data_IF_355780404950
#
_entry.id   IF_355780404950
#
_cell.length_a   1.000
_cell.length_b   1.000
_cell.length_c   1.000
_cell.angle_alpha   90.00
_cell.angle_beta   90.00
_cell.angle_gamma   90.00
#
_symmetry.space_group_name_H-M   'P 1'
#
loop_
_entity.id
_entity.type
_entity.pdbx_description
1 polymer ?
#
# COMPACT_ATOMS: atom_id res chain seq x y z
N UNK A 1 19.80 -20.56 6.52
CA UNK A 1 18.26 -20.30 7.85
C UNK A 1 18.56 -18.19 8.00
N UNK A 2 19.64 -18.19 8.02
CA UNK A 2 19.85 -16.24 7.82
C UNK A 2 19.04 -15.94 6.37
N UNK A 3 19.11 -15.92 5.25
CA UNK A 3 18.59 -15.61 4.14
C UNK A 3 16.63 -15.86 4.36
N UNK A 4 16.11 -16.68 5.26
CA UNK A 4 14.76 -16.95 5.18
C UNK A 4 14.77 -16.07 6.55
N UNK A 5 15.24 -15.49 7.24
CA UNK A 5 14.49 -14.85 8.47
C UNK A 5 14.48 -13.41 7.86
N UNK A 6 15.78 -12.62 7.12
CA UNK A 6 16.13 -11.94 6.53
C UNK A 6 14.77 -11.15 5.32
N UNK A 7 14.73 -12.37 4.49
CA UNK A 7 13.33 -12.32 3.55
C UNK A 7 12.03 -12.20 4.42
N UNK A 8 11.81 -12.34 5.52
CA UNK A 8 10.91 -12.56 6.63
C UNK A 8 10.85 -11.49 7.00
N UNK A 9 11.48 -10.64 7.39
CA UNK A 9 11.96 -9.42 8.13
C UNK A 9 11.36 -8.54 6.55
N UNK A 10 11.71 -8.59 5.84
CA UNK A 10 11.86 -6.90 4.45
C UNK A 10 10.51 -7.74 4.31
N UNK A 11 10.02 -8.64 4.26
CA UNK A 11 8.64 -8.89 3.60
C UNK A 11 7.66 -8.46 4.47
N UNK A 12 7.69 -8.96 6.01
CA UNK A 12 6.90 -7.96 6.86
C UNK A 12 6.77 -6.45 6.67
N UNK A 13 7.93 -5.88 6.48
CA UNK A 13 8.03 -4.31 6.30
C UNK A 13 7.18 -3.97 5.11
N UNK A 14 7.64 -4.25 4.15
CA UNK A 14 6.91 -4.00 2.88
C UNK A 14 5.65 -4.54 2.87
N UNK A 15 5.09 -5.60 3.46
CA UNK A 15 3.54 -5.53 3.47
C UNK A 15 2.73 -5.33 4.76
N UNK A 16 3.60 -4.51 5.30
CA UNK A 16 2.82 -3.59 6.47
C UNK A 16 2.41 -2.74 5.71
N UNK A 17 3.63 -2.09 4.87
CA UNK A 17 3.08 -1.04 4.52
C UNK A 17 1.99 -0.48 3.06
N UNK A 18 2.05 -2.19 2.97
CA UNK A 18 1.21 -2.53 1.55
C UNK A 18 -0.20 -2.49 2.72
N UNK A 19 -0.06 -3.32 3.44
CA UNK A 19 -1.90 -3.42 4.38
C UNK A 19 -1.79 -1.74 4.70
N UNK A 20 -1.55 -1.24 4.95
CA UNK A 20 -2.22 0.53 5.21
C UNK A 20 -2.96 0.93 3.93
N UNK A 21 -1.76 1.07 2.85
CA UNK A 21 -2.74 1.44 1.82
C UNK A 21 -3.49 0.62 1.25
N UNK A 22 -3.77 -0.48 1.68
CA UNK A 22 -4.66 -1.54 1.31
C UNK A 22 -6.44 -1.18 1.80
N UNK A 23 -5.65 -0.85 3.65
CA UNK A 23 -7.45 -0.15 4.06
C UNK A 23 -8.00 0.39 3.81
N UNK A 24 -7.26 1.84 2.86
CA UNK A 24 -7.97 2.81 2.44
C UNK A 24 -8.66 2.58 1.20
N UNK A 25 -7.91 1.04 0.34
CA UNK A 25 -9.14 1.09 -0.99
C UNK A 25 -10.09 0.40 -0.39
N UNK A 26 -9.98 -0.51 0.58
CA UNK A 26 -11.12 -1.26 1.55
C UNK A 26 -11.98 -0.71 1.95
N UNK A 27 -11.67 0.28 2.82
CA UNK A 27 -12.75 1.36 3.48
C UNK A 27 -13.58 1.79 2.50
N UNK A 28 -12.96 2.52 1.27
CA UNK A 28 -13.64 2.98 0.32
C UNK A 28 -14.24 2.29 -0.71
N UNK A 29 -14.09 0.50 -1.12
CA UNK A 29 -14.75 0.00 -1.97
C UNK A 29 -15.92 -0.45 -0.78
N UNK A 30 -15.81 -0.87 0.22
CA UNK A 30 -16.72 -1.23 1.17
C UNK A 30 -17.78 -0.52 1.50
N UNK A 31 -17.46 0.82 1.22
CA UNK A 31 -19.02 1.28 1.56
C UNK A 31 -19.79 2.08 0.01
N UNK A 32 -18.86 2.09 -0.69
CA UNK A 32 -19.45 2.66 -2.49
C UNK A 32 -19.60 1.85 -3.17
N UNK A 33 -18.52 0.26 -2.98
CA UNK A 33 -18.52 -0.55 -3.71
C UNK A 33 -18.14 -0.19 -5.28
N UNK A 34 -16.83 0.87 -5.72
CA UNK A 34 -16.54 1.01 -6.55
C UNK A 34 -14.67 1.08 -6.03
N UNK A 35 -14.22 0.64 -6.95
CA UNK A 35 -12.73 0.69 -6.77
C UNK A 35 -11.69 2.45 -7.50
N UNK A 36 -11.07 2.61 -6.15
CA UNK A 36 -10.34 3.82 -6.29
C UNK A 36 -9.36 3.87 -6.79
N UNK A 37 -9.07 3.63 -8.06
CA UNK A 37 -7.43 4.17 -8.26
C UNK A 37 -6.47 4.91 -8.24
N UNK A 38 -7.32 6.19 -7.96
CA UNK A 38 -6.76 7.03 -7.88
C UNK A 38 -6.03 7.07 -6.34
N UNK A 39 -6.32 6.27 -5.51
CA UNK A 39 -5.82 6.34 -4.47
C UNK A 39 -4.30 6.19 -4.02
N UNK A 40 -3.58 5.17 -4.88
CA UNK A 40 -2.59 5.22 -4.92
C UNK A 40 -1.87 6.01 -5.03
N UNK A 41 -2.42 7.27 -5.82
CA UNK A 41 -1.69 8.55 -5.81
C UNK A 41 -2.19 9.62 -4.97
N UNK A 42 -2.58 9.39 -4.69
CA UNK A 42 -2.75 10.03 -2.58
C UNK A 42 -1.52 9.59 -1.73
N UNK A 43 -0.98 8.65 -1.92
CA UNK A 43 0.04 7.58 -1.21
C UNK A 43 1.71 8.43 -2.19
N UNK A 44 1.45 8.36 -3.58
CA UNK A 44 2.42 9.34 -3.97
C UNK A 44 2.72 10.90 -3.12
N UNK A 45 1.32 11.08 -3.48
CA UNK A 45 1.21 13.26 -3.74
C UNK A 45 1.99 13.08 -1.73
N UNK A 46 1.88 12.28 -0.46
CA UNK A 46 1.68 12.19 0.45
C UNK A 46 3.37 11.85 1.12
N UNK A 47 3.74 11.35 0.27
CA UNK A 47 5.53 10.76 0.29
C UNK A 47 6.15 12.23 -0.46
N UNK A 48 5.50 13.00 -1.81
CA UNK A 48 6.30 14.28 -2.46
C UNK A 48 6.04 15.22 -1.47
N UNK A 49 4.98 15.56 -0.84
CA UNK A 49 5.24 16.82 0.17
C UNK A 49 5.53 16.49 1.52
N UNK A 50 5.72 15.39 1.75
CA UNK A 50 6.89 15.10 2.96
C UNK A 50 7.98 15.52 2.29
N UNK A 51 8.94 14.81 1.55
CA UNK A 51 10.09 14.91 0.58
C UNK A 51 10.45 16.44 0.78
N UNK A 52 9.16 17.37 0.10
CA UNK A 52 9.20 18.86 0.32
C UNK A 52 10.18 19.33 1.44
N UNK A 53 9.00 19.01 2.75
CA UNK A 53 8.95 19.62 3.97
C UNK A 53 10.31 19.31 4.57
N UNK A 54 10.50 17.73 4.19
CA UNK A 54 11.88 17.39 4.92
C UNK A 54 12.83 17.65 4.47
N UNK A 55 13.30 18.48 3.05
CA UNK A 55 14.59 18.63 2.39
C UNK A 55 14.63 19.96 3.05
N UNK A 56 13.43 21.11 3.16
CA UNK A 56 13.03 22.23 3.45
C UNK A 56 14.00 22.21 5.30
N UNK A 57 13.35 21.59 6.10
CA UNK A 57 13.82 21.34 7.59
C UNK A 57 14.72 20.59 7.89
N UNK A 58 15.84 19.87 6.78
CA UNK A 58 16.96 19.25 7.13
C UNK A 58 17.96 20.09 7.30
N UNK A 59 18.22 21.18 7.19
CA UNK A 59 19.44 22.63 7.28
C UNK A 59 19.22 23.00 8.83
N UNK A 60 18.01 22.90 9.13
CA UNK A 60 17.21 23.77 10.29
C UNK A 60 18.09 22.87 12.09
N UNK A 61 18.60 22.03 11.40
CA UNK A 61 19.24 21.47 13.06
C UNK A 61 18.38 20.56 13.86
N UNK A 62 17.07 20.70 13.38
CA UNK A 62 16.16 19.52 14.57
C UNK A 62 16.29 18.12 14.41
N UNK A 63 16.33 17.50 15.33
CA UNK A 63 15.97 15.87 15.44
C UNK A 63 15.40 15.22 14.42
N UNK A 64 15.91 14.73 13.72
CA UNK A 64 15.69 13.81 12.84
C UNK A 64 13.93 13.24 12.77
N UNK A 65 14.13 12.58 14.15
CA UNK A 65 12.63 12.34 13.71
C UNK A 65 11.69 13.33 13.85
N UNK A 66 11.79 14.55 14.48
CA UNK A 66 10.98 15.60 14.55
C UNK A 66 10.51 15.93 13.12
N UNK A 67 11.46 16.01 12.44
CA UNK A 67 11.80 16.80 11.06
C UNK A 67 11.37 15.66 9.97
N UNK A 68 10.53 13.96 10.20
CA UNK A 68 9.85 13.19 9.45
C UNK A 68 8.34 13.53 9.83
N UNK A 69 8.33 13.55 11.14
CA UNK A 69 7.22 13.73 11.86
C UNK A 69 6.27 15.02 11.42
N UNK A 70 7.24 15.90 11.56
CA UNK A 70 6.48 17.01 11.18
C UNK A 70 6.08 17.65 9.59
N UNK A 71 7.07 16.61 8.41
CA UNK A 71 6.96 15.93 7.15
C UNK A 71 5.45 15.69 7.05
N UNK A 72 5.56 14.76 7.92
CA UNK A 72 4.03 13.23 7.73
C UNK A 72 2.77 14.47 8.03
N UNK A 73 2.68 15.49 9.48
CA UNK A 73 2.21 15.74 9.96
C UNK A 73 1.61 17.24 8.70
N UNK A 74 2.63 17.55 7.54
CA UNK A 74 1.95 17.97 6.74
C UNK A 74 1.43 17.35 5.72
N UNK A 75 1.94 16.49 5.46
CA UNK A 75 1.46 15.64 4.21
C UNK A 75 -0.04 14.87 4.54
N UNK A 76 -0.15 14.65 5.58
CA UNK A 76 -1.58 14.48 6.17
C UNK A 76 -3.01 15.43 5.55
N UNK A 77 -2.81 16.98 6.10
CA UNK A 77 -3.76 17.10 5.41
C UNK A 77 -4.15 17.92 4.16
N UNK A 78 -2.65 17.27 3.78
CA UNK A 78 -2.71 17.85 2.06
C UNK A 78 -3.56 17.09 1.41
N UNK A 79 -2.94 15.72 1.57
CA UNK A 79 -3.73 14.13 1.18
C UNK A 79 -5.38 14.07 1.51
N UNK A 80 -5.74 14.75 2.49
CA UNK A 80 -7.05 14.61 2.95
C UNK A 80 -7.88 15.70 2.42
N UNK A 81 -7.58 16.91 2.08
CA UNK A 81 -7.69 18.10 0.87
C UNK A 81 -7.74 17.06 -0.64
N UNK A 82 -6.76 16.43 -0.75
CA UNK A 82 -7.09 15.88 -1.94
C UNK A 82 -7.71 15.03 -2.26
N UNK A 83 -7.92 13.60 -1.34
CA UNK A 83 -9.27 12.65 -1.18
C UNK A 83 -10.25 13.78 -1.02
N UNK A 84 -10.81 14.43 0.05
CA UNK A 84 -12.32 15.12 -0.27
C UNK A 84 -12.73 15.75 -1.45
N UNK A 85 -11.79 16.30 -1.96
CA UNK A 85 -11.68 17.31 -3.53
C UNK A 85 -11.99 15.60 -4.23
N UNK A 86 -11.37 15.14 -4.44
CA UNK A 86 -11.55 13.69 -5.73
C UNK A 86 -13.48 12.51 -5.09
N UNK A 87 -13.46 13.07 -3.38
CA UNK A 87 -14.94 12.55 -3.26
C UNK A 87 -16.12 13.34 -4.04
N UNK A 88 -15.67 14.55 -3.90
CA UNK A 88 -16.66 15.80 -3.95
C UNK A 88 -16.76 16.17 -5.60
N UNK A 89 -15.90 15.99 -6.72
CA UNK A 89 -15.69 16.59 -7.91
C UNK A 89 -15.69 15.98 -8.58
N UNK A 90 -14.90 14.15 -8.19
CA UNK A 90 -15.40 13.33 -9.48
C UNK A 90 -16.04 11.91 -8.75
N UNK A 91 -16.11 11.29 -7.54
CA UNK A 91 -16.96 10.07 -7.71
C UNK A 91 -18.69 10.92 -6.99
N UNK A 92 -19.04 12.03 -6.54
CA UNK A 92 -19.96 12.24 -5.68
C UNK A 92 -21.20 12.48 -6.85
N UNK A 93 -20.44 13.10 -8.37
CA UNK A 93 -21.82 13.04 -9.17
C UNK A 93 -22.15 12.03 -9.99
N UNK A 94 -21.08 10.74 -10.06
CA UNK A 94 -21.33 9.85 -10.47
C UNK A 94 -21.99 8.91 -9.68
N UNK A 95 -22.32 8.59 -8.77
CA UNK A 95 -22.37 7.55 -7.92
C UNK A 95 -23.94 7.19 -8.67
N UNK A 96 -24.73 7.93 -9.20
CA UNK A 96 -26.17 7.40 -10.13
C UNK A 96 -25.50 6.70 -11.53
N UNK A 97 -24.34 7.21 -11.75
CA UNK A 97 -24.35 6.32 -13.17
C UNK A 97 -23.47 4.74 -13.00
N UNK A 98 -23.33 4.39 -14.45
CA UNK A 98 -23.31 3.07 -14.61
C UNK A 98 -21.89 2.35 -14.05
N UNK A 99 -21.59 1.39 -13.53
CA UNK A 99 -20.48 0.99 -12.89
C UNK A 99 -19.08 1.43 -14.16
N UNK A 100 -19.49 1.62 -15.06
CA UNK A 100 -17.73 2.18 -16.01
C UNK A 100 -17.33 3.57 -15.59
N UNK A 101 -18.33 4.04 -15.65
CA UNK A 101 -18.13 5.74 -15.70
C UNK A 101 -17.58 5.93 -14.40
N UNK A 102 -17.52 6.06 -13.18
CA UNK A 102 -16.76 5.82 -11.84
C UNK A 102 -15.41 5.06 -11.90
N UNK A 103 -15.35 4.08 -13.18
CA UNK A 103 -13.87 3.41 -13.24
C UNK A 103 -13.24 3.99 -13.89
N UNK A 104 -13.85 4.43 -15.31
CA UNK A 104 -12.83 5.43 -16.16
C UNK A 104 -12.69 6.95 -15.36
N UNK A 105 -12.98 7.72 -14.65
CA UNK A 105 -13.13 8.58 -13.95
C UNK A 105 -12.17 8.56 -13.30
N UNK A 106 -12.21 7.25 -11.92
CA UNK A 106 -10.92 7.07 -11.62
C UNK A 106 -9.52 7.07 -11.93
N UNK A 107 -9.29 6.24 -13.40
CA UNK A 107 -8.35 5.97 -13.84
C UNK A 107 -7.94 7.36 -14.70
N UNK A 108 -8.92 8.46 -14.95
CA UNK A 108 -8.72 9.56 -15.18
C UNK A 108 -7.87 10.59 -14.08
N UNK A 109 -8.63 10.58 -12.80
CA UNK A 109 -8.03 11.54 -11.75
C UNK A 109 -6.55 10.79 -11.33
N UNK A 110 -6.62 9.54 -11.61
CA UNK A 110 -5.13 8.82 -11.55
C UNK A 110 -4.06 9.41 -12.25
N UNK A 111 -4.50 9.45 -13.61
CA UNK A 111 -3.41 10.35 -14.57
C UNK A 111 -3.17 11.70 -14.32
N UNK A 112 -4.42 12.41 -14.38
CA UNK A 112 -4.35 13.67 -13.85
C UNK A 112 -3.11 14.23 -12.44
N UNK A 113 -3.53 13.33 -11.39
CA UNK A 113 -2.85 13.75 -10.11
C UNK A 113 -1.21 13.53 -10.36
N UNK A 114 -1.12 12.08 -11.27
CA UNK A 114 0.93 11.74 -11.57
C UNK A 114 1.27 13.14 -12.41
N UNK A 115 0.95 13.66 -13.79
CA UNK A 115 1.30 14.63 -14.14
C UNK A 115 1.30 15.71 -13.53
N UNK A 116 0.29 16.09 -12.34
CA UNK A 116 0.44 17.40 -11.58
C UNK A 116 1.58 17.12 -10.67
N UNK A 117 2.09 15.99 -10.14
CA UNK A 117 2.98 15.94 -8.98
C UNK A 117 4.44 16.00 -10.35
N UNK A 118 4.40 15.59 -11.61
CA UNK A 118 5.54 15.90 -12.69
C UNK A 118 5.93 17.00 -12.83
N UNK A 119 4.50 17.88 -12.72
CA UNK A 119 5.08 19.26 -12.91
C UNK A 119 5.35 20.39 -11.83
N UNK A 120 5.00 19.65 -10.97
CA UNK A 120 5.14 20.26 -9.27
C UNK A 120 6.51 20.10 -9.14
N UNK A 121 6.71 19.15 -9.02
CA UNK A 121 8.08 18.25 -8.20
C UNK A 121 9.47 17.84 -9.50
N UNK A 122 9.06 16.90 -10.14
CA UNK A 122 9.73 16.50 -10.76
C UNK A 122 9.43 15.47 -11.87
N UNK A 123 10.30 14.89 -13.24
CA UNK A 123 10.39 13.81 -14.09
C UNK A 123 10.97 13.19 -13.49
N UNK A 124 12.36 13.81 -12.66
CA UNK A 124 13.16 12.20 -12.30
C UNK A 124 12.95 11.93 -10.63
N UNK A 125 13.66 11.08 -10.41
CA UNK A 125 13.39 9.67 -9.14
C UNK A 125 14.26 11.08 -8.31
N UNK A 126 13.18 11.00 -7.43
CA UNK A 126 13.91 12.42 -5.84
C UNK A 126 14.36 11.26 -5.13
N UNK A 127 15.75 11.53 -4.60
CA UNK A 127 16.32 10.87 -3.57
C UNK A 127 15.57 11.22 -1.63
N UNK A 128 14.84 10.23 -1.73
CA UNK A 128 13.99 10.81 -0.28
C UNK A 128 15.08 10.96 0.66
N UNK A 129 15.33 11.79 1.59
CA UNK A 129 16.31 12.44 2.67
C UNK A 129 16.66 10.80 3.58
N UNK A 130 17.32 10.45 3.94
CA UNK A 130 17.91 9.32 4.80
C UNK A 130 18.10 10.00 5.94
N UNK A 131 17.15 10.59 7.07
CA UNK A 131 17.87 11.32 7.89
C UNK A 131 17.59 10.88 9.31
N UNK A 132 17.17 9.76 9.54
CA UNK A 132 17.22 8.60 10.43
C UNK A 132 18.27 7.82 10.21
N UNK A 133 19.24 7.94 11.12
CA UNK A 133 20.69 6.78 11.52
C UNK A 133 20.15 5.42 11.65
N UNK A 134 20.49 4.97 10.55
CA UNK A 134 19.82 3.70 10.30
C UNK A 134 21.20 2.42 11.28
N UNK A 135 20.88 2.37 12.60
CA UNK A 135 21.12 1.46 13.38
C UNK A 135 20.85 -0.22 12.78
N UNK A 136 21.46 -1.31 12.67
CA UNK A 136 21.20 -2.60 12.78
C UNK A 136 21.09 -3.28 13.57
N UNK A 137 20.60 -3.73 13.72
CA UNK A 137 20.65 -5.35 14.92
C UNK A 137 20.60 -6.61 14.80
N UNK A 138 21.22 -7.27 14.79
CA UNK A 138 21.29 -8.65 14.24
C UNK A 138 20.53 -9.41 15.18
N UNK A 139 19.29 -10.39 15.30
CA UNK A 139 18.76 -11.62 15.40
C UNK A 139 18.69 -12.33 14.95
N UNK A 140 18.98 -13.84 15.11
CA UNK A 140 19.49 -15.06 14.77
C UNK A 140 19.81 -14.99 13.19
N UNK A 141 21.32 -14.32 13.02
CA UNK A 141 21.98 -14.12 11.54
C UNK A 141 20.54 -13.12 10.71
N UNK A 142 19.72 -12.67 10.68
CA UNK A 142 19.26 -11.49 10.37
C UNK A 142 18.95 -10.12 10.84
N UNK A 143 19.31 -9.18 10.19
CA UNK A 143 19.67 -7.82 10.17
C UNK A 143 18.26 -6.97 10.01
N UNK A 144 18.15 -6.60 11.11
CA UNK A 144 17.05 -5.68 11.49
C UNK A 144 17.07 -4.10 11.85
N UNK A 145 16.75 -3.27 10.68
CA UNK A 145 16.79 -1.48 11.12
C UNK A 145 15.87 -1.11 12.04
N UNK A 146 16.38 0.36 12.62
CA UNK A 146 15.60 0.67 13.64
C UNK A 146 14.41 1.31 12.38
N UNK A 147 14.45 1.77 11.35
CA UNK A 147 13.22 2.07 10.77
C UNK A 147 12.72 1.28 10.10
N UNK A 148 12.56 0.02 9.86
CA UNK A 148 11.96 -1.16 9.72
C UNK A 148 11.12 -1.74 10.99
N UNK A 149 11.78 -1.34 11.98
CA UNK A 149 10.86 -1.50 13.36
C UNK A 149 9.99 -0.67 13.38
N UNK A 150 10.10 0.65 13.28
CA UNK A 150 9.37 2.09 12.94
C UNK A 150 8.37 2.10 12.23
N UNK A 151 8.80 1.73 10.91
CA UNK A 151 7.21 1.05 10.20
C UNK A 151 6.10 0.10 10.66
N UNK A 152 6.81 -0.96 11.07
CA UNK A 152 6.02 -1.76 11.35
C UNK A 152 5.00 -1.79 12.68
N UNK A 153 5.61 -1.11 13.41
CA UNK A 153 4.76 -0.40 14.71
C UNK A 153 3.70 0.88 14.43
N UNK A 154 4.39 1.39 13.10
CA UNK A 154 3.05 2.87 12.95
C UNK A 154 2.39 1.66 12.28
N UNK A 155 2.72 1.12 11.23
CA UNK A 155 1.79 0.54 10.52
C UNK A 155 0.63 -0.18 11.45
N UNK A 156 1.31 -1.01 12.40
CA UNK A 156 0.21 -1.71 13.58
C UNK A 156 -0.34 -0.93 14.24
N UNK A 157 0.02 0.52 14.47
CA UNK A 157 -0.78 1.05 15.44
C UNK A 157 -1.91 2.19 14.29
N UNK A 158 -1.41 2.07 13.04
CA UNK A 158 -2.65 2.77 12.55
C UNK A 158 -3.55 2.21 11.58
N UNK A 159 -3.66 0.46 11.50
CA UNK A 159 -4.43 -0.98 11.55
C UNK A 159 -5.05 -0.91 12.77
N UNK A 160 -4.90 -0.70 14.05
CA UNK A 160 -5.42 -1.50 14.74
C UNK A 160 -6.68 0.15 15.35
N UNK A 161 -5.71 1.56 15.14
CA UNK A 161 -6.69 2.77 15.10
C UNK A 161 -7.72 2.65 14.15
N UNK A 162 -7.56 2.28 13.26
CA UNK A 162 -8.32 2.31 11.94
C UNK A 162 -9.23 1.07 12.87
N UNK A 163 -8.83 -0.01 12.94
CA UNK A 163 -9.93 -0.62 13.27
C UNK A 163 -10.82 -0.23 14.45
N UNK A 164 -10.37 0.18 15.70
CA UNK A 164 -10.92 0.56 16.78
C UNK A 164 -12.39 2.02 16.23
N UNK A 165 -11.59 2.81 15.33
CA UNK A 165 -12.32 3.71 14.55
C UNK A 165 -13.60 2.99 13.69
N UNK A 166 -13.52 1.97 13.30
CA UNK A 166 -14.41 1.17 12.44
C UNK A 166 -15.68 1.00 13.27
N UNK A 167 -15.19 -0.24 14.64
CA UNK A 167 -15.40 -1.06 15.00
C UNK A 167 -16.36 -0.62 16.52
N UNK A 168 -15.62 0.46 17.15
CA UNK A 168 -16.29 1.38 18.33
C UNK A 168 -16.96 2.75 18.50
N UNK A 169 -16.61 3.25 17.30
CA UNK A 169 -17.26 4.67 17.21
C UNK A 169 -18.63 4.98 16.52
N UNK A 170 -19.20 6.23 16.85
CA UNK A 170 -20.20 6.09 15.78
C UNK A 170 -20.33 6.70 14.29
N UNK A 171 -19.02 6.67 14.11
CA UNK A 171 -18.76 7.04 12.70
C UNK A 171 -18.67 5.60 12.51
N UNK A 172 -17.87 4.94 12.38
CA UNK A 172 -17.87 3.39 12.46
C UNK A 172 -18.96 2.93 12.13
N UNK A 173 -19.95 2.90 12.97
CA UNK A 173 -21.12 2.45 13.29
C UNK A 173 -22.26 2.71 11.46
N UNK A 174 -21.88 4.33 11.39
CA UNK A 174 -22.36 5.46 10.50
C UNK A 174 -21.96 4.62 9.09
N UNK A 175 -20.79 4.11 8.89
CA UNK A 175 -20.06 3.66 7.90
C UNK A 175 -20.62 2.35 7.45
N UNK A 176 -21.01 1.61 8.53
CA UNK A 176 -21.33 0.03 8.46
C UNK A 176 -22.49 -0.19 7.88
N UNK A 177 -23.58 0.85 8.69
CA UNK A 177 -24.81 0.89 8.13
C UNK A 177 -24.88 1.21 6.51
N UNK A 178 -24.08 2.63 6.08
CA UNK A 178 -23.83 2.93 4.72
C UNK A 178 -23.64 1.83 3.92
N UNK A 179 -22.77 1.08 4.39
CA UNK A 179 -22.46 -0.39 3.73
C UNK A 179 -23.20 -1.16 3.47
N UNK A 180 -24.20 -1.61 4.45
CA UNK A 180 -25.26 -2.23 3.99
C UNK A 180 -26.05 -2.19 2.88
N UNK A 181 -26.83 -0.62 3.18
CA UNK A 181 -27.75 0.13 2.78
C UNK A 181 -27.74 1.48 2.77
N UNK A 182 -27.65 2.49 1.97
CA UNK A 182 -27.27 3.78 1.73
C UNK A 182 -28.41 4.42 2.06
N UNK A 183 -29.81 3.82 1.28
CA UNK A 183 -30.94 4.48 1.66
C UNK A 183 -31.80 4.06 2.79
N UNK A 184 -31.22 2.54 3.69
CA UNK A 184 -31.93 3.03 4.52
C UNK A 184 -31.04 3.45 5.86
N UNK A 185 -29.92 3.57 5.56
CA UNK A 185 -29.19 4.59 6.40
C UNK A 185 -29.73 5.96 6.60
N UNK A 186 -29.99 6.55 5.27
CA UNK A 186 -30.78 7.88 5.47
C UNK A 186 -31.46 7.61 5.92
N UNK A 187 -32.60 7.07 5.61
CA UNK A 187 -33.85 6.71 6.45
C UNK A 187 -33.96 6.44 7.88
N UNK A 188 -32.62 6.08 8.62
CA UNK A 188 -32.27 6.00 9.65
C UNK A 188 -31.68 7.66 10.15
N UNK A 189 -31.63 8.83 9.27
CA UNK A 189 -30.78 9.66 9.81
C UNK A 189 -29.24 9.97 9.32
N UNK A 190 -28.62 9.31 8.93
CA UNK A 190 -26.90 9.34 8.39
C UNK A 190 -26.74 9.87 7.54
N UNK A 191 -26.24 11.33 7.67
CA UNK A 191 -26.02 11.69 6.09
C UNK A 191 -24.91 10.67 5.45
N UNK A 192 -25.03 10.04 4.75
CA UNK A 192 -24.59 8.92 3.59
C UNK A 192 -23.60 9.76 2.77
N UNK A 193 -23.56 11.18 2.68
CA UNK A 193 -22.64 12.11 2.02
C UNK A 193 -21.44 12.59 3.08
N UNK A 194 -21.62 12.65 3.92
CA UNK A 194 -20.74 12.97 5.08
C UNK A 194 -20.01 12.01 5.56
N UNK A 195 -20.25 10.80 5.44
CA UNK A 195 -19.95 9.23 5.99
C UNK A 195 -19.06 8.97 4.63
N UNK A 196 -19.40 8.70 3.47
CA UNK A 196 -18.61 8.98 2.19
C UNK A 196 -17.08 9.59 2.26
N UNK A 197 -17.61 11.26 2.34
CA UNK A 197 -16.18 12.11 2.44
C UNK A 197 -15.71 11.75 3.79
N UNK A 198 -15.87 11.58 4.33
CA UNK A 198 -15.11 11.01 5.63
C UNK A 198 -14.46 9.85 5.62
N UNK A 199 -14.77 8.73 4.98
CA UNK A 199 -14.10 7.78 4.32
C UNK A 199 -13.19 8.10 3.41
N UNK A 200 -13.20 8.74 2.52
CA UNK A 200 -12.00 9.62 1.46
C UNK A 200 -10.85 10.21 2.07
N UNK A 201 -11.19 11.15 3.15
CA UNK A 201 -10.43 11.62 4.22
C UNK A 201 -9.87 10.76 5.14
N UNK A 202 -10.10 9.98 5.27
CA UNK A 202 -9.35 8.85 6.23
C UNK A 202 -8.57 8.00 5.84
N UNK A 203 -8.99 7.43 4.79
CA UNK A 203 -8.18 6.82 3.39
C UNK A 203 -6.99 7.41 3.17
N UNK A 204 -7.19 8.55 2.87
CA UNK A 204 -6.29 9.78 2.20
C UNK A 204 -5.20 9.58 3.67
N UNK A 205 -6.06 10.07 4.80
CA UNK A 205 -4.35 10.25 5.69
C UNK A 205 -3.74 8.79 5.93
N UNK A 206 -4.40 7.75 5.70
CA UNK A 206 -3.74 6.87 6.03
C UNK A 206 -2.60 6.32 4.80
N UNK A 207 -2.83 6.92 3.51
CA UNK A 207 -2.17 6.64 2.05
C UNK A 207 -0.84 7.82 2.55
N UNK A 208 -1.13 9.05 3.08
CA UNK A 208 -0.10 10.00 3.22
C UNK A 208 0.84 9.79 4.05
N UNK A 209 0.80 8.54 5.31
CA UNK A 209 1.75 8.12 6.41
C UNK A 209 2.39 7.05 5.57
N UNK A 210 1.62 6.38 4.80
CA UNK A 210 1.91 4.96 3.93
C UNK A 210 2.93 5.71 3.09
N UNK A 211 2.58 6.30 2.20
CA UNK A 211 3.73 7.23 1.45
C UNK A 211 5.21 7.56 2.35
N UNK A 212 4.76 8.46 3.26
CA UNK A 212 6.27 8.56 4.08
C UNK A 212 6.82 7.19 4.14
N UNK A 213 6.43 6.40 5.08
CA UNK A 213 6.93 5.22 5.14
C UNK A 213 7.91 4.25 4.15
N UNK A 214 6.95 4.29 3.04
CA UNK A 214 7.36 3.84 2.02
C UNK A 214 8.46 4.89 1.20
N UNK A 215 8.65 5.99 1.09
CA UNK A 215 9.85 6.73 0.63
C UNK A 215 10.70 6.95 1.66
N UNK A 216 10.59 6.57 3.25
CA UNK A 216 11.88 6.48 3.99
C UNK A 216 12.11 4.82 3.64
N UNK A 217 11.98 3.97 3.51
CA UNK A 217 11.94 2.76 3.78
C UNK A 217 12.88 2.23 2.15
N UNK A 218 12.52 3.10 0.82
CA UNK A 218 13.15 2.64 -0.51
C UNK A 218 13.95 4.21 -0.36
N UNK A 219 13.82 4.97 0.07
CA UNK A 219 15.29 5.84 -0.39
C UNK A 219 14.35 6.77 -1.56
N UNK A 220 13.58 6.45 -2.12
CA UNK A 220 12.87 7.30 -3.09
C UNK A 220 11.39 7.85 -3.35
N UNK A 221 11.31 9.09 -3.94
CA UNK A 221 10.40 9.42 -3.84
C UNK A 221 10.33 9.86 -5.61
N UNK A 222 9.02 8.97 -6.48
CA UNK A 222 8.66 9.60 -7.65
C UNK A 222 7.53 9.41 -8.38
N UNK A 223 7.25 10.27 -9.54
CA UNK A 223 5.73 10.66 -9.65
C UNK A 223 4.92 9.28 -9.93
N UNK A 224 5.51 8.58 -10.45
CA UNK A 224 4.83 7.20 -11.11
C UNK A 224 4.98 6.24 -10.00
N UNK A 225 5.44 6.56 -8.61
CA UNK A 225 5.48 5.54 -7.58
C UNK A 225 3.93 5.13 -7.02
N UNK A 226 3.13 5.64 -6.98
CA UNK A 226 1.90 5.76 -6.62
C UNK A 226 0.62 4.31 -7.31
N UNK A 227 1.13 4.33 -8.57
CA UNK A 227 0.60 3.68 -9.36
C UNK A 227 0.65 2.37 -9.20
N UNK A 228 2.18 1.87 -8.81
CA UNK A 228 3.16 0.75 -8.61
C UNK A 228 2.12 0.59 -7.62
N UNK A 229 2.58 1.10 -6.63
CA UNK A 229 2.08 0.79 -5.13
C UNK A 229 0.51 0.99 -4.73
N UNK A 230 0.07 1.91 -5.46
CA UNK A 230 -1.69 1.79 -5.58
C UNK A 230 -2.41 -0.24 -6.45
N UNK A 231 -1.73 -0.68 -7.54
CA UNK A 231 -1.44 -2.01 -7.84
C UNK A 231 -1.26 -3.04 -7.09
N UNK A 232 -0.18 -2.89 -6.71
CA UNK A 232 0.13 -3.88 -5.31
C UNK A 232 -1.19 -3.90 -4.17
N UNK A 233 -1.51 -2.89 -3.36
CA UNK A 233 -1.77 -2.34 -2.26
C UNK A 233 -3.48 -2.74 -2.18
N UNK A 234 -4.15 -2.67 -3.44
CA UNK A 234 -5.17 -3.44 -4.24
C UNK A 234 -4.83 -4.90 -4.31
N UNK A 235 -4.09 -5.54 -4.71
CA UNK A 235 -4.31 -6.68 -4.98
C UNK A 235 -4.11 -7.24 -3.55
N UNK A 236 -3.48 -6.89 -2.61
CA UNK A 236 -3.42 -7.09 -1.27
C UNK A 236 -4.73 -7.27 -0.52
N UNK A 237 -5.53 -5.87 -1.21
CA UNK A 237 -7.32 -5.65 -0.43
C UNK A 237 -7.81 -6.52 -1.30
N UNK A 238 -7.87 -7.29 -2.43
CA UNK A 238 -8.55 -8.53 -2.96
C UNK A 238 -8.10 -9.79 -2.40
N UNK A 239 -6.59 -10.38 -1.93
CA UNK A 239 -6.28 -11.40 -1.47
C UNK A 239 -6.70 -11.47 -0.20
N UNK A 240 -7.19 -10.55 -0.22
CA UNK A 240 -7.44 -10.14 1.82
C UNK A 240 -9.22 -10.30 2.00
N UNK A 241 -9.64 -9.96 0.76
CA UNK A 241 -11.28 -10.04 0.65
C UNK A 241 -11.86 -8.75 0.68
N UNK A 242 -11.94 -7.93 -0.13
CA UNK A 242 -11.92 -6.64 -0.61
C UNK A 242 -13.61 -6.07 0.39
N UNK A 243 -13.41 -5.36 1.08
CA UNK A 243 -14.64 -5.01 1.97
C UNK A 243 -14.26 -5.24 3.39
N UNK A 244 -13.18 -5.93 3.59
CA UNK A 244 -13.00 -6.95 4.95
C UNK A 244 -11.75 -6.06 5.50
N UNK A 245 -11.46 -4.92 6.62
CA UNK A 245 -10.91 -4.49 6.80
C UNK A 245 -9.88 -5.64 8.01
N UNK A 246 -9.88 -6.58 8.78
CA UNK A 246 -9.25 -7.84 8.49
C UNK A 246 -8.46 -8.37 7.73
N UNK A 247 -9.42 -8.70 6.81
CA UNK A 247 -8.82 -8.73 5.23
C UNK A 247 -7.62 -8.82 4.87
N UNK A 248 -7.94 -7.10 4.54
CA UNK A 248 -6.74 -6.15 3.70
C UNK A 248 -5.61 -6.46 4.52
N UNK A 249 -5.85 -6.19 5.92
CA UNK A 249 -4.53 -6.09 6.73
C UNK A 249 -3.72 -7.41 6.36
N UNK A 250 -4.45 -8.67 6.90
CA UNK A 250 -3.93 -9.64 6.28
C UNK A 250 -3.24 -9.78 4.76
N UNK A 251 -3.84 -9.66 3.86
CA UNK A 251 -4.02 -9.73 2.46
C UNK A 251 -2.51 -8.92 2.04
N UNK A 252 -2.33 -7.72 2.83
CA UNK A 252 -1.19 -7.07 2.49
C UNK A 252 0.49 -7.50 3.01
N UNK A 253 -0.21 -8.18 4.01
CA UNK A 253 1.12 -8.65 4.85
C UNK A 253 1.84 -10.10 4.19
N UNK A 254 0.78 -10.97 3.74
CA UNK A 254 0.61 -12.22 2.95
C UNK A 254 1.45 -11.35 1.37
N UNK A 255 0.53 -10.51 0.85
CA UNK A 255 1.49 -10.30 -0.36
C UNK A 255 2.80 -9.61 -0.45
N UNK A 256 3.41 -8.82 0.78
CA UNK A 256 4.54 -9.03 0.75
C UNK A 256 5.92 -9.56 1.48
N UNK A 257 5.35 -10.62 2.58
CA UNK A 257 5.75 -11.89 2.77
C UNK A 257 6.17 -12.88 1.39
N UNK A 258 4.78 -12.75 0.30
CA UNK A 258 5.08 -13.71 -0.88
C UNK A 258 6.22 -13.06 -2.04
N UNK A 259 6.47 -11.59 -2.00
CA UNK A 259 7.02 -10.94 -2.34
C UNK A 259 8.42 -10.83 -2.22
N UNK A 260 8.84 -10.93 -0.95
CA UNK A 260 10.05 -11.20 -0.40
C UNK A 260 10.35 -12.68 -0.45
N UNK A 261 10.03 -12.95 -0.08
CA UNK A 261 10.26 -15.14 -0.02
C UNK A 261 10.09 -15.78 -1.72
N UNK A 262 9.27 -14.69 -2.48
CA UNK A 262 9.42 -15.12 -4.16
C UNK A 262 11.19 -14.63 -4.29
N UNK A 263 11.23 -13.24 -4.39
CA UNK A 263 12.07 -12.66 -5.24
C UNK A 263 13.90 -13.08 -4.13
N UNK A 264 14.09 -13.93 -3.45
CA UNK A 264 14.86 -14.27 -2.23
C UNK A 264 15.46 -15.23 -2.55
N UNK A 265 13.75 -16.85 -2.97
CA UNK A 265 14.16 -18.03 -3.04
C UNK A 265 14.29 -18.44 -4.33
N UNK A 266 13.11 -18.10 -5.12
CA UNK A 266 12.62 -18.10 -6.68
C UNK A 266 13.89 -17.59 -7.57
N UNK A 267 13.83 -16.03 -7.44
CA UNK A 267 14.69 -15.63 -8.02
C UNK A 267 16.36 -15.80 -8.15
N UNK A 268 16.77 -16.06 -7.30
CA UNK A 268 18.07 -16.89 -6.76
C UNK A 268 18.20 -18.56 -6.78
N UNK A 269 18.34 -19.23 -8.06
CA UNK A 269 18.56 -20.32 -8.14
C UNK A 269 20.32 -20.48 -8.22
N UNK A 270 20.71 -19.91 -7.43
CA UNK A 270 22.19 -20.55 -7.55
C UNK A 270 22.50 -21.67 -6.76
N UNK A 271 22.07 -22.12 -5.68
CA UNK A 271 21.89 -23.52 -5.11
C UNK A 271 22.06 -24.41 -6.40
N UNK A 272 21.33 -24.68 -7.58
CA UNK A 272 21.11 -25.34 -8.87
C UNK A 272 22.20 -25.54 -9.44
N UNK A 273 23.46 -24.54 -9.48
CA UNK A 273 24.86 -24.44 -10.13
C UNK A 273 25.52 -25.69 -9.04
N UNK A 274 25.07 -26.08 -7.96
CA UNK A 274 25.74 -27.28 -7.38
C UNK A 274 25.30 -28.60 -7.84
N UNK A 275 24.49 -28.35 -8.58
CA UNK A 275 24.66 -29.90 -9.16
C UNK A 275 24.83 -30.29 -10.66
N UNK A 276 26.14 -31.15 -10.96
CA UNK A 276 26.86 -30.69 -11.56
C UNK A 276 26.48 -30.97 -13.11
N UNK A 277 25.14 -31.94 -13.26
CA UNK A 277 24.10 -32.09 -14.29
C UNK A 277 23.63 -30.70 -15.17
N UNK A 278 23.56 -29.46 -13.97
CA UNK A 278 22.65 -28.02 -14.49
C UNK A 278 23.33 -27.11 -14.57
N UNK A 279 25.07 -27.10 -14.42
CA UNK A 279 25.82 -26.44 -14.12
C UNK A 279 26.79 -26.74 -15.62
N UNK A 280 26.83 -28.15 -16.01
CA UNK A 280 27.18 -28.48 -17.67
C UNK A 280 26.37 -27.66 -18.71
N UNK A 281 24.71 -27.59 -18.34
CA UNK A 281 23.73 -27.02 -19.16
C UNK A 281 23.68 -25.59 -19.21
N UNK A 282 23.86 -25.22 -18.01
CA UNK A 282 24.47 -23.26 -17.92
C UNK A 282 25.50 -22.83 -17.92
N UNK A 283 26.36 -23.57 -18.64
CA UNK A 283 27.85 -23.39 -18.02
C UNK A 283 28.03 -21.61 -17.71
N UNK A 284 27.70 -20.83 -18.99
CA UNK A 284 28.67 -19.61 -19.22
C UNK A 284 27.60 -18.86 -17.73
N UNK A 285 26.44 -19.53 -17.19
CA UNK A 285 25.71 -18.08 -16.38
C UNK A 285 26.26 -18.72 -14.93
N UNK A 286 26.74 -19.98 -14.99
CA UNK A 286 27.35 -20.27 -13.47
C UNK A 286 28.15 -20.06 -13.06
N UNK A 287 29.26 -20.28 -14.52
CA UNK A 287 30.76 -19.98 -14.49
C UNK A 287 31.05 -18.43 -14.16
N UNK A 288 29.93 -17.24 -15.01
CA UNK A 288 30.67 -15.75 -15.21
C UNK A 288 30.53 -14.93 -13.53
N UNK A 289 29.31 -15.42 -13.10
CA UNK A 289 28.80 -15.01 -11.77
C UNK A 289 29.12 -15.17 -10.32
N UNK A 290 29.04 -17.10 -10.24
CA UNK A 290 28.98 -17.78 -9.02
C UNK A 290 27.55 -17.68 -8.42
N UNK A 291 26.35 -16.91 -9.03
CA UNK A 291 25.13 -17.13 -8.93
C UNK A 291 24.18 -16.82 -10.23
N UNK A 292 23.68 -18.10 -10.00
CA UNK A 292 22.34 -18.10 -11.02
C UNK A 292 21.08 -17.25 -10.91
N UNK A 293 20.63 -15.97 -11.13
CA UNK A 293 19.43 -15.29 -10.83
C UNK A 293 18.62 -15.42 -12.39
N UNK A 294 17.48 -16.21 -12.03
CA UNK A 294 16.49 -16.31 -12.82
C UNK A 294 15.52 -15.51 -13.27
N UNK A 295 15.17 -14.57 -12.04
CA UNK A 295 14.14 -13.76 -12.01
C UNK A 295 14.80 -12.61 -11.24
N UNK A 296 15.49 -11.75 -11.72
CA UNK A 296 15.85 -10.45 -10.75
C UNK A 296 15.05 -10.08 -9.61
N UNK A 297 15.34 -8.87 -8.97
CA UNK A 297 14.85 -8.28 -8.56
C UNK A 297 13.44 -7.33 -8.68
N UNK A 298 13.50 -7.07 -10.15
CA UNK A 298 12.64 -6.55 -10.87
C UNK A 298 11.27 -7.88 -11.30
N UNK A 299 11.54 -8.76 -11.17
CA UNK A 299 10.48 -9.62 -10.92
C UNK A 299 9.46 -10.04 -10.31
N UNK A 300 9.81 -9.38 -8.59
CA UNK A 300 9.21 -9.48 -7.29
C UNK A 300 7.62 -9.51 -7.62
N UNK A 301 7.09 -8.44 -8.30
CA UNK A 301 5.99 -7.81 -8.40
C UNK A 301 5.15 -9.55 -9.43
N UNK A 302 5.62 -10.26 -10.05
CA UNK A 302 4.84 -11.28 -10.89
C UNK A 302 4.90 -12.16 -9.53
N UNK A 303 5.60 -13.18 -8.59
CA UNK A 303 5.35 -13.71 -7.92
C UNK A 303 3.81 -13.16 -7.05
N UNK A 304 4.24 -12.25 -6.78
CA UNK A 304 2.75 -11.09 -6.04
C UNK A 304 1.52 -11.22 -6.73
N UNK A 305 1.39 -11.04 -8.17
CA UNK A 305 0.19 -11.37 -8.79
C UNK A 305 0.17 -12.21 -9.18
N UNK A 306 1.04 -13.55 -9.19
CA UNK A 306 0.62 -15.24 -9.50
C UNK A 306 -0.11 -15.59 -8.08
N UNK A 307 0.16 -15.15 -6.92
CA UNK A 307 -0.10 -15.82 -5.57
C UNK A 307 -1.94 -15.06 -5.43
N UNK A 308 -2.03 -13.90 -6.05
CA UNK A 308 -3.00 -13.22 -6.07
C UNK A 308 -4.23 -14.14 -7.33
N UNK A 309 -3.79 -14.27 -8.39
CA UNK A 309 -4.51 -15.21 -9.52
C UNK A 309 -4.52 -16.36 -8.81
N UNK A 310 -4.11 -17.34 -8.36
CA UNK A 310 -4.17 -18.28 -7.31
C UNK A 310 -4.79 -18.57 -6.68
N UNK A 311 -5.03 -17.73 -5.45
CA UNK A 311 -6.18 -17.45 -4.45
C UNK A 311 -7.51 -16.97 -5.34
N UNK A 312 -7.42 -16.18 -6.30
CA UNK A 312 -8.42 -15.81 -6.95
C UNK A 312 -9.74 -17.14 -7.64
N UNK A 313 -8.62 -17.70 -7.83
CA UNK A 313 -9.15 -18.93 -8.83
C UNK A 313 -9.43 -19.97 -7.77
N UNK A 314 -9.38 -20.32 -6.74
CA UNK A 314 -9.54 -20.85 -5.63
C UNK A 314 -10.16 -20.74 -4.64
N UNK A 315 -10.48 -19.00 -4.15
CA UNK A 315 -11.38 -18.52 -3.44
C UNK A 315 -11.91 -16.90 -4.11
N UNK A 316 -12.75 -16.70 -4.67
CA UNK A 316 -12.64 -15.82 -5.65
C UNK A 316 -13.57 -14.73 -4.63
N UNK A 317 -13.67 -14.81 -3.76
CA UNK A 317 -14.23 -14.01 -2.18
C UNK A 317 -12.74 -13.79 -1.55
N UNK A 318 -11.93 -13.73 -1.57
CA UNK A 318 -10.50 -14.02 -1.21
C UNK A 318 -10.29 -14.52 0.03
N UNK A 319 -9.28 -14.08 1.17
CA UNK A 319 -9.09 -15.15 2.21
C UNK A 319 -10.29 -15.21 3.20
N UNK A 320 -10.34 -13.91 3.57
CA UNK A 320 -11.58 -13.87 4.41
C UNK A 320 -12.61 -12.74 4.44
N UNK A 321 -13.06 -12.70 2.79
CA UNK A 321 -14.25 -12.19 2.45
C UNK A 321 -15.32 -12.97 2.24
N UNK A 322 -16.55 -12.13 2.94
CA UNK A 322 -18.03 -12.95 3.21
C UNK A 322 -18.35 -13.22 1.95
N UNK A 323 -18.55 -15.24 1.60
CA UNK A 323 -19.38 -15.26 0.73
C UNK A 323 -20.47 -14.60 0.23
N UNK A 324 -20.83 -14.33 -0.70
CA UNK A 324 -22.05 -13.45 -1.10
C UNK A 324 -23.08 -14.65 -1.36
N UNK A 325 -23.84 -14.68 -0.53
CA UNK A 325 -25.15 -16.15 -0.46
C UNK A 325 -25.59 -15.53 -1.74
N UNK A 326 -25.84 -16.76 -3.15
CA UNK A 326 -26.77 -16.85 -3.61
C UNK A 326 -28.21 -16.11 -2.98
N UNK A 327 -28.06 -14.59 -3.37
CA UNK A 327 -29.83 -14.13 -3.32
C UNK A 327 -30.56 -14.21 -4.77
N UNK A 328 -30.95 -15.31 -4.33
CA UNK A 328 -32.09 -15.66 -5.12
C UNK A 328 -33.09 -15.35 -5.33
#
# INVERSE_FOLDING_TARGET
MDTFLQQLVNGLTAGSVYAVVALGYTMVYGIIQLINFAHGEVVMIGAMVAFTVINALAPTGLSPLAVVLVGTACAIPVCMLVGYSMERLAYRPLRGAPRLAPLITAIGVSILLQHLAMLVWSRNVLAFPQIINNTSYTLGGASITNVQIAIIAVCVALMGGLALLVYRTQLGTAMRATAQDPHVAGLMGVDVNRVIAATFVIGAALGAVAGVLYGTYYGVAQYTMGSILGLKAFSAAVLGGIGNIPGAMLGGVLLGLVEALGAGYIGDLSDLCAYGWIADFMSEQCAAAGHFILFGSNYQDVFAFLVLILVLVFRPSGLLGERVGDRA
#
